data_IF_778465434432
#
_entry.id   IF_778465434432
#
_cell.length_a   1.000
_cell.length_b   1.000
_cell.length_c   1.000
_cell.angle_alpha   90.00
_cell.angle_beta   90.00
_cell.angle_gamma   90.00
#
_symmetry.space_group_name_H-M   'P 1'
#
loop_
_entity.id
_entity.type
_entity.pdbx_description
1 polymer ?
#
# COMPACT_ATOMS: atom_id res chain seq x y z
N UNK A 1 -16.32 -10.24 53.27
CA UNK A 1 -15.90 -10.35 54.60
C UNK A 1 -14.29 -10.39 54.15
N UNK A 2 -13.54 -8.88 54.89
CA UNK A 2 -12.32 -8.26 54.70
C UNK A 2 -12.09 -9.36 56.27
N UNK A 3 -10.58 -9.16 56.69
CA UNK A 3 -9.97 -8.59 57.46
C UNK A 3 -8.16 -8.85 57.13
N UNK A 4 -7.49 -7.79 57.84
CA UNK A 4 -7.33 -6.75 57.36
C UNK A 4 -5.24 -7.03 57.83
N UNK A 5 -4.36 -5.79 57.62
CA UNK A 5 -3.29 -5.31 58.36
C UNK A 5 -1.93 -4.92 57.71
N UNK A 6 -1.58 -4.16 57.42
CA UNK A 6 -0.21 -3.41 56.73
C UNK A 6 0.44 -3.79 57.78
N UNK A 7 1.86 -4.75 57.92
CA UNK A 7 2.90 -3.90 58.61
C UNK A 7 4.17 -3.38 57.14
N UNK A 8 4.64 -2.52 57.67
CA UNK A 8 5.83 -1.40 57.62
C UNK A 8 7.26 -2.69 56.98
N UNK A 9 7.82 -2.67 56.55
CA UNK A 9 9.17 -2.49 56.83
C UNK A 9 10.45 -2.42 55.77
N UNK A 10 11.06 -1.34 55.78
CA UNK A 10 12.60 -1.56 55.77
C UNK A 10 12.84 -0.86 54.02
N UNK A 11 13.16 0.84 54.27
CA UNK A 11 14.01 1.46 53.39
C UNK A 11 15.49 0.64 53.07
N UNK A 12 15.66 0.43 52.13
CA UNK A 12 16.96 0.49 52.25
C UNK A 12 17.56 0.95 50.71
N UNK A 13 18.62 2.22 50.46
CA UNK A 13 18.68 3.34 49.96
C UNK A 13 19.05 2.79 48.35
N UNK A 14 18.18 2.98 47.74
CA UNK A 14 18.87 3.23 46.18
C UNK A 14 19.06 4.06 45.96
N UNK A 15 21.09 4.03 45.90
CA UNK A 15 21.65 4.76 45.24
C UNK A 15 21.46 4.71 44.05
N UNK A 16 20.72 6.03 43.17
CA UNK A 16 20.84 6.59 42.26
C UNK A 16 22.28 6.00 41.69
N UNK A 17 22.36 4.83 40.55
CA UNK A 17 23.09 4.94 39.56
C UNK A 17 22.35 5.53 38.82
N UNK A 18 23.32 7.04 38.01
CA UNK A 18 23.02 7.85 36.77
C UNK A 18 22.78 6.74 35.86
N UNK A 19 22.11 6.54 34.99
CA UNK A 19 22.12 6.01 33.91
C UNK A 19 23.19 6.37 32.42
N UNK A 20 24.39 5.11 32.57
CA UNK A 20 25.14 5.74 31.75
C UNK A 20 25.37 6.56 30.40
N UNK A 21 25.93 7.88 30.54
CA UNK A 21 25.52 9.03 29.39
C UNK A 21 26.99 8.61 28.69
N UNK A 22 26.25 7.79 27.66
CA UNK A 22 27.14 8.33 26.21
C UNK A 22 26.82 6.88 25.56
N UNK A 23 25.45 5.91 24.95
CA UNK A 23 25.99 5.41 24.08
C UNK A 23 25.87 6.82 22.80
N UNK A 24 26.55 7.27 22.01
CA UNK A 24 26.84 7.77 21.21
C UNK A 24 25.71 7.70 20.23
N UNK A 25 24.61 8.57 20.00
CA UNK A 25 23.83 8.23 18.82
C UNK A 25 24.76 8.28 17.73
N UNK A 26 25.18 7.28 16.71
CA UNK A 26 25.67 8.21 15.32
C UNK A 26 24.33 8.80 14.98
N UNK A 27 24.51 10.07 14.43
CA UNK A 27 24.06 11.16 13.49
C UNK A 27 23.92 10.29 12.62
N UNK A 28 21.93 10.56 12.51
CA UNK A 28 21.45 9.78 11.41
C UNK A 28 21.64 10.87 10.14
N UNK A 29 22.49 10.53 9.37
CA UNK A 29 22.55 11.73 8.34
C UNK A 29 21.43 11.83 7.55
N UNK A 30 20.80 12.81 6.46
CA UNK A 30 19.75 12.84 5.78
C UNK A 30 19.85 12.40 4.90
N UNK A 31 20.73 11.61 4.45
CA UNK A 31 20.92 10.40 3.26
C UNK A 31 20.25 9.00 4.29
N UNK A 32 20.26 8.54 5.24
CA UNK A 32 19.96 7.40 5.56
C UNK A 32 18.61 7.42 5.89
N UNK A 33 18.23 8.61 6.51
CA UNK A 33 16.63 9.49 6.56
C UNK A 33 15.83 9.07 5.52
N UNK A 34 16.19 9.33 4.47
CA UNK A 34 15.84 9.73 2.80
C UNK A 34 15.74 8.24 2.76
N UNK A 35 16.61 7.15 2.58
CA UNK A 35 16.82 5.41 2.35
C UNK A 35 15.36 4.68 2.98
N UNK A 36 15.26 5.27 4.18
CA UNK A 36 14.55 4.77 5.11
C UNK A 36 12.79 5.24 4.73
N UNK A 37 12.90 6.21 4.18
CA UNK A 37 11.53 7.08 3.64
C UNK A 37 11.40 6.20 2.21
N UNK A 38 12.11 5.80 1.33
CA UNK A 38 12.46 5.40 0.24
C UNK A 38 11.91 4.30 0.98
N UNK A 39 12.09 3.04 1.30
CA UNK A 39 12.03 1.83 1.52
C UNK A 39 10.27 1.79 2.36
N UNK A 40 10.19 2.68 2.91
CA UNK A 40 8.34 2.83 3.68
C UNK A 40 7.40 3.14 2.29
N UNK A 41 7.86 3.85 1.75
CA UNK A 41 7.15 4.08 0.23
C UNK A 41 6.84 2.91 -0.61
N UNK A 42 7.81 2.69 -0.76
CA UNK A 42 8.30 1.06 -1.28
C UNK A 42 7.29 -0.25 -1.12
N UNK A 43 7.14 -0.49 0.13
CA UNK A 43 6.09 -1.08 1.30
C UNK A 43 5.16 -0.49 1.24
N UNK A 44 4.47 0.66 1.02
CA UNK A 44 3.36 0.98 0.50
C UNK A 44 2.69 0.91 -1.04
N UNK A 45 3.55 1.54 -1.68
CA UNK A 45 3.67 0.63 -3.43
C UNK A 45 3.30 -0.47 -3.44
N UNK A 46 3.74 -1.49 -3.06
CA UNK A 46 3.51 -2.97 -3.18
C UNK A 46 2.31 -3.66 -2.57
N UNK A 47 2.02 -2.58 -1.10
CA UNK A 47 0.59 -3.44 -0.60
C UNK A 47 -0.23 -2.43 -1.47
N UNK A 48 -0.10 -1.33 -1.77
CA UNK A 48 -1.08 -0.96 -2.72
C UNK A 48 -1.42 -1.84 -3.97
N UNK A 49 -0.20 -2.64 -4.85
CA UNK A 49 -0.30 -3.40 -5.90
C UNK A 49 -1.01 -4.66 -5.68
N UNK A 50 -0.61 -4.83 -4.39
CA UNK A 50 -1.17 -6.38 -3.60
C UNK A 50 -2.84 -6.19 -3.34
N UNK A 51 -3.37 -4.63 -2.87
CA UNK A 51 -4.67 -4.68 -3.16
C UNK A 51 -5.39 -4.32 -4.86
N UNK A 52 -4.78 -3.84 -5.86
CA UNK A 52 -5.30 -4.17 -7.01
C UNK A 52 -5.09 -5.35 -7.36
N UNK A 53 -4.60 -6.30 -7.53
CA UNK A 53 -4.39 -7.32 -7.62
C UNK A 53 -5.79 -8.12 -7.04
N UNK A 54 -5.61 -7.92 -5.63
CA UNK A 54 -6.87 -8.52 -5.14
C UNK A 54 -8.48 -7.60 -5.88
N UNK A 55 -8.59 -6.76 -6.06
CA UNK A 55 -9.93 -5.93 -6.39
C UNK A 55 -10.05 -6.23 -8.37
N UNK A 56 -8.73 -6.80 -9.00
CA UNK A 56 -8.91 -7.62 -10.06
C UNK A 56 -9.72 -8.60 -10.20
N UNK A 57 -8.98 -9.46 -9.73
CA UNK A 57 -9.79 -10.86 -8.43
C UNK A 57 -11.35 -10.94 -8.78
N UNK A 58 -11.45 -9.64 -7.92
CA UNK A 58 -12.80 -10.15 -7.32
C UNK A 58 -14.13 -9.15 -8.52
N UNK A 59 -13.39 -8.49 -9.56
CA UNK A 59 -14.17 -7.80 -10.92
C UNK A 59 -13.71 -8.87 -11.75
N UNK A 60 -12.86 -9.97 -12.15
CA UNK A 60 -13.33 -10.59 -12.65
C UNK A 60 -14.46 -11.89 -12.32
N UNK A 61 -14.31 -12.36 -11.09
CA UNK A 61 -15.40 -13.48 -10.21
C UNK A 61 -16.74 -12.38 -10.57
N UNK A 62 -17.10 -11.18 -10.23
CA UNK A 62 -18.25 -10.78 -10.94
C UNK A 62 -18.46 -10.79 -12.11
N UNK A 63 -17.94 -10.14 -13.28
CA UNK A 63 -17.72 -10.96 -14.70
C UNK A 63 -18.18 -12.02 -15.01
N UNK A 64 -17.83 -12.98 -14.35
CA UNK A 64 -17.85 -14.37 -14.96
C UNK A 64 -19.64 -14.58 -14.08
N UNK A 65 -19.93 -14.14 -13.22
CA UNK A 65 -21.47 -14.21 -12.30
C UNK A 65 -22.74 -13.14 -13.37
N UNK A 66 -22.11 -12.07 -13.74
CA UNK A 66 -22.93 -11.16 -14.62
C UNK A 66 -23.42 -12.19 -16.08
N UNK A 67 -22.09 -12.84 -16.52
CA UNK A 67 -22.15 -13.65 -17.59
C UNK A 67 -22.72 -14.82 -17.41
N UNK A 68 -22.57 -15.77 -15.92
CA UNK A 68 -23.50 -16.85 -16.03
C UNK A 68 -25.15 -16.11 -15.78
N UNK A 69 -25.68 -14.87 -15.41
CA UNK A 69 -26.78 -14.33 -15.34
C UNK A 69 -27.37 -14.08 -16.46
N UNK A 70 -26.77 -13.65 -17.41
CA UNK A 70 -26.86 -13.59 -18.69
C UNK A 70 -27.40 -14.73 -18.98
N UNK A 71 -26.74 -15.31 -19.19
CA UNK A 71 -27.03 -16.85 -19.79
C UNK A 71 -27.65 -18.04 -19.40
N UNK A 72 -28.41 -17.55 -17.80
CA UNK A 72 -29.46 -18.03 -16.99
C UNK A 72 -30.78 -17.43 -18.03
N UNK A 73 -30.59 -15.91 -17.85
CA UNK A 73 -31.83 -15.97 -18.73
C UNK A 73 -32.50 -16.26 -20.04
N UNK A 74 -30.99 -16.58 -20.89
CA UNK A 74 -31.50 -16.58 -22.36
C UNK A 74 -31.67 -17.94 -22.13
N UNK A 75 -31.32 -19.14 -21.27
CA UNK A 75 -31.63 -20.01 -21.32
C UNK A 75 -33.38 -20.36 -20.88
N UNK A 76 -33.59 -19.83 -20.10
CA UNK A 76 -34.84 -19.40 -19.64
C UNK A 76 -35.77 -19.25 -20.57
N UNK A 77 -36.03 -18.08 -21.57
CA UNK A 77 -36.56 -17.57 -22.51
C UNK A 77 -36.38 -18.73 -23.59
N UNK A 78 -35.41 -18.86 -24.12
CA UNK A 78 -35.22 -20.41 -25.08
C UNK A 78 -36.25 -21.22 -24.79
N UNK A 79 -35.87 -21.80 -23.46
CA UNK A 79 -36.65 -23.26 -23.00
C UNK A 79 -38.14 -22.90 -23.17
N UNK A 80 -38.58 -21.41 -23.17
CA UNK A 80 -40.25 -20.69 -22.59
C UNK A 80 -40.57 -20.89 -24.26
N UNK A 81 -39.74 -20.62 -25.41
CA UNK A 81 -39.95 -20.14 -26.42
C UNK A 81 -40.40 -22.01 -27.29
N UNK A 82 -39.32 -22.95 -26.89
CA UNK A 82 -39.35 -24.13 -27.27
C UNK A 82 -40.84 -24.75 -26.96
N UNK A 83 -41.35 -24.75 -26.04
CA UNK A 83 -42.59 -25.49 -25.31
C UNK A 83 -43.91 -24.89 -26.16
N UNK A 84 -44.29 -23.60 -26.81
CA UNK A 84 -44.83 -23.43 -27.88
C UNK A 84 -46.51 -23.14 -27.15
N UNK A 85 -46.82 -23.93 -26.23
CA UNK A 85 -48.20 -23.95 -25.74
C UNK A 85 -48.48 -24.02 -24.25
N UNK A 86 -49.19 -22.70 -23.90
CA UNK A 86 -49.45 -21.90 -22.10
C UNK A 86 -50.76 -22.25 -22.05
N UNK A 87 -50.72 -22.13 -20.96
CA UNK A 87 -52.30 -21.19 -20.65
C UNK A 87 -51.67 -20.09 -19.99
N UNK A 88 -53.02 -19.04 -19.80
CA UNK A 88 -52.69 -17.84 -19.10
C UNK A 88 -52.21 -17.56 -17.82
N UNK A 89 -52.40 -19.16 -17.03
CA UNK A 89 -51.19 -18.92 -15.87
C UNK A 89 -50.05 -19.19 -15.92
N UNK A 90 -49.62 -20.17 -16.56
CA UNK A 90 -48.11 -20.35 -16.52
C UNK A 90 -47.60 -19.36 -17.77
N UNK A 91 -48.14 -18.59 -18.57
CA UNK A 91 -47.44 -17.70 -18.90
C UNK A 91 -47.34 -16.76 -18.21
N UNK A 92 -48.03 -16.05 -17.61
CA UNK A 92 -47.78 -14.89 -16.02
C UNK A 92 -46.72 -15.25 -15.03
N UNK A 93 -46.69 -17.00 -14.93
CA UNK A 93 -45.64 -17.17 -13.82
C UNK A 93 -44.39 -17.37 -14.41
N UNK A 94 -44.27 -18.16 -16.08
CA UNK A 94 -43.32 -17.81 -16.55
C UNK A 94 -42.28 -15.96 -17.08
N UNK A 95 -43.26 -15.51 -17.31
CA UNK A 95 -43.04 -13.97 -17.38
C UNK A 95 -42.61 -13.63 -16.23
N UNK A 96 -42.70 -13.41 -14.70
CA UNK A 96 -42.45 -13.29 -13.45
C UNK A 96 -41.42 -13.73 -12.99
N UNK A 97 -41.15 -15.36 -13.59
CA UNK A 97 -39.53 -16.03 -13.35
C UNK A 97 -38.25 -15.29 -14.70
N UNK A 98 -38.91 -14.85 -15.74
CA UNK A 98 -37.97 -14.24 -16.44
C UNK A 98 -37.91 -12.56 -16.30
N UNK A 99 -38.46 -11.65 -15.65
CA UNK A 99 -38.34 -10.44 -14.91
C UNK A 99 -37.49 -10.46 -13.79
N UNK A 100 -37.48 -11.13 -12.58
CA UNK A 100 -37.47 -11.67 -11.72
C UNK A 100 -35.50 -12.49 -11.90
N UNK A 101 -35.17 -13.06 -12.88
CA UNK A 101 -33.85 -13.05 -13.52
C UNK A 101 -32.94 -12.20 -14.11
N UNK A 102 -34.04 -11.38 -14.55
CA UNK A 102 -33.70 -9.73 -15.25
C UNK A 102 -33.02 -8.85 -13.99
N UNK A 103 -33.96 -8.57 -13.38
CA UNK A 103 -33.54 -7.80 -12.21
C UNK A 103 -32.18 -8.36 -11.60
N UNK A 104 -32.25 -9.49 -11.04
CA UNK A 104 -30.99 -10.05 -10.78
C UNK A 104 -29.96 -9.78 -11.54
N UNK A 105 -29.92 -9.69 -12.77
CA UNK A 105 -28.92 -9.87 -13.34
C UNK A 105 -28.36 -8.23 -13.74
N UNK A 106 -29.38 -7.34 -13.83
CA UNK A 106 -28.99 -5.80 -13.40
C UNK A 106 -28.36 -5.54 -12.09
N UNK A 107 -28.88 -5.91 -10.44
CA UNK A 107 -28.23 -5.83 -9.57
C UNK A 107 -27.35 -6.57 -9.94
N UNK A 108 -26.67 -7.84 -10.46
CA UNK A 108 -25.02 -7.98 -10.78
C UNK A 108 -24.53 -6.82 -11.56
N UNK A 109 -24.87 -6.17 -12.62
CA UNK A 109 -23.97 -5.58 -12.99
C UNK A 109 -23.73 -4.44 -12.87
N UNK A 110 -24.48 -3.49 -11.60
CA UNK A 110 -24.40 -2.01 -10.61
C UNK A 110 -23.26 -2.51 -9.60
N UNK A 111 -23.27 -3.96 -9.38
CA UNK A 111 -22.24 -4.49 -8.18
C UNK A 111 -20.43 -4.60 -8.83
N UNK A 112 -20.99 -5.30 -10.73
CA UNK A 112 -19.67 -5.06 -11.59
C UNK A 112 -18.85 -3.50 -11.54
N UNK A 113 -20.35 -2.79 -11.75
CA UNK A 113 -19.62 -1.12 -12.34
C UNK A 113 -18.99 -0.73 -10.98
N UNK A 114 -19.20 -1.24 -9.48
CA UNK A 114 -19.24 -0.46 -8.43
C UNK A 114 -17.76 -0.84 -8.30
N UNK A 115 -17.26 -2.04 -8.13
CA UNK A 115 -16.06 -3.00 -8.32
C UNK A 115 -14.90 -2.40 -9.10
N UNK A 116 -15.32 -1.78 -10.35
CA UNK A 116 -14.66 -1.42 -11.71
C UNK A 116 -14.18 0.01 -11.28
N UNK A 117 -15.30 0.84 -10.56
CA UNK A 117 -14.70 2.05 -10.19
C UNK A 117 -13.70 2.08 -9.07
N UNK A 118 -13.84 1.10 -7.96
CA UNK A 118 -13.01 0.82 -7.17
C UNK A 118 -11.81 0.42 -7.52
N UNK A 119 -11.53 -0.19 -8.74
CA UNK A 119 -10.81 -1.08 -9.36
C UNK A 119 -9.48 0.20 -9.78
N UNK A 120 -10.25 1.00 -10.65
CA UNK A 120 -9.90 2.33 -11.19
C UNK A 120 -8.75 3.61 -10.20
N UNK A 121 -10.00 3.57 -8.80
CA UNK A 121 -9.24 4.32 -7.76
C UNK A 121 -8.00 3.23 -7.42
N UNK A 122 -8.10 2.34 -6.84
CA UNK A 122 -6.64 1.42 -6.60
C UNK A 122 -5.93 1.83 -7.74
N UNK A 123 -5.90 1.74 -8.60
CA UNK A 123 -4.90 2.00 -10.29
C UNK A 123 -4.33 3.14 -10.08
N UNK A 124 -4.92 3.80 -9.76
CA UNK A 124 -4.70 5.38 -9.46
C UNK A 124 -3.75 5.70 -8.19
N UNK A 125 -4.14 5.03 -7.41
CA UNK A 125 -3.77 5.28 -5.96
C UNK A 125 -2.41 4.47 -6.08
N UNK A 126 -2.23 3.38 -7.01
CA UNK A 126 -0.93 2.82 -7.02
C UNK A 126 0.17 3.68 -8.24
N UNK A 127 -0.49 3.79 -8.79
CA UNK A 127 0.55 5.36 -10.15
C UNK A 127 0.90 6.30 -9.20
N UNK A 128 -0.19 7.02 -8.42
CA UNK A 128 0.79 7.60 -7.42
C UNK A 128 1.43 7.76 -6.80
N UNK A 129 1.54 6.01 -6.03
CA UNK A 129 2.76 6.00 -5.03
C UNK A 129 4.22 5.45 -5.76
N UNK A 130 3.35 5.14 -7.31
CA UNK A 130 4.69 5.03 -7.76
C UNK A 130 5.82 6.12 -8.24
N UNK A 131 4.86 7.50 -8.37
CA UNK A 131 5.21 8.83 -8.63
C UNK A 131 6.20 8.96 -7.83
N UNK A 132 5.73 8.77 -6.41
CA UNK A 132 6.02 9.64 -4.68
C UNK A 132 7.99 8.66 -4.72
N UNK A 133 7.94 7.14 -4.95
CA UNK A 133 8.67 6.50 -4.74
C UNK A 133 10.14 7.45 -6.07
N UNK A 134 9.78 7.11 -6.85
CA UNK A 134 10.56 7.96 -8.08
C UNK A 134 11.20 9.22 -8.08
N UNK A 135 10.02 10.06 -7.12
CA UNK A 135 10.72 11.45 -6.90
C UNK A 135 11.68 11.15 -5.52
N UNK A 136 11.48 10.39 -4.70
CA UNK A 136 12.59 10.59 -3.67
C UNK A 136 13.87 9.21 -3.89
N UNK A 137 14.03 8.49 -5.25
CA UNK A 137 15.18 8.24 -5.57
C UNK A 137 15.31 8.85 -6.11
N UNK A 138 15.07 10.27 -7.13
CA UNK A 138 15.95 11.52 -7.46
C UNK A 138 16.71 12.19 -6.48
N UNK A 139 15.56 12.49 -5.60
CA UNK A 139 16.36 13.11 -4.35
C UNK A 139 17.67 12.54 -3.57
N UNK A 140 17.37 10.92 -3.78
CA UNK A 140 18.82 10.08 -2.87
C UNK A 140 20.00 10.52 -4.12
N UNK A 141 19.63 10.56 -5.02
CA UNK A 141 20.72 10.48 -6.27
C UNK A 141 21.12 11.44 -6.20
N UNK A 142 20.54 12.83 -5.86
CA UNK A 142 21.29 14.75 -5.38
C UNK A 142 21.95 14.55 -4.39
N UNK A 143 21.21 14.03 -3.47
CA UNK A 143 22.16 13.96 -1.92
C UNK A 143 23.35 12.97 -2.14
N UNK A 144 23.14 12.14 -2.92
CA UNK A 144 24.76 11.31 -3.35
C UNK A 144 25.45 12.26 -3.99
N UNK A 145 25.25 12.58 -5.13
CA UNK A 145 25.90 13.65 -5.28
C UNK A 145 26.45 15.08 -4.48
N UNK A 146 25.83 15.62 -4.06
CA UNK A 146 25.97 15.96 -3.18
C UNK A 146 27.17 16.28 -1.86
N UNK A 147 27.31 15.23 -1.25
CA UNK A 147 27.77 14.23 -0.50
C UNK A 147 29.18 13.73 -0.94
N UNK A 148 29.36 12.85 -2.47
CA UNK A 148 30.38 13.13 -3.27
C UNK A 148 31.63 14.48 -3.49
N UNK A 149 30.20 15.77 -4.22
CA UNK A 149 31.05 16.62 -4.45
C UNK A 149 31.78 17.23 -3.26
N UNK A 150 31.36 17.46 -1.89
CA UNK A 150 31.55 17.76 -0.65
C UNK A 150 33.36 17.28 -0.39
N UNK A 151 33.05 16.03 -0.40
CA UNK A 151 34.09 14.79 -0.15
C UNK A 151 34.88 15.50 -1.06
N UNK A 152 34.84 15.69 -2.17
CA UNK A 152 36.04 15.74 -3.02
C UNK A 152 36.40 17.32 -2.67
N UNK A 153 35.82 18.54 -2.26
CA UNK A 153 36.52 19.70 -2.14
C UNK A 153 36.95 19.11 -0.71
N UNK A 154 37.06 18.39 0.40
CA UNK A 154 37.55 17.94 1.90
C UNK A 154 39.09 17.19 1.24
N UNK A 155 38.84 16.29 0.05
CA UNK A 155 39.90 15.70 0.18
C UNK A 155 41.28 16.63 -0.56
N UNK A 156 40.24 17.91 -1.52
CA UNK A 156 41.05 18.67 -2.52
C UNK A 156 42.05 19.90 -1.70
N UNK A 157 41.53 20.16 -0.35
CA UNK A 157 41.73 21.40 0.57
C UNK A 157 42.42 20.79 1.52
N UNK A 158 42.91 19.10 1.81
CA UNK A 158 43.70 18.55 2.54
C UNK A 158 45.14 18.55 1.93
N UNK A 159 44.71 18.35 0.41
CA UNK A 159 45.89 18.05 -0.82
C UNK A 159 47.00 19.47 -0.85
N UNK A 160 45.95 20.53 -0.62
CA UNK A 160 46.22 21.61 -0.95
C UNK A 160 47.39 22.19 0.36
N UNK A 161 46.89 22.20 1.56
CA UNK A 161 47.36 21.91 2.53
C UNK A 161 48.35 21.44 2.94
N UNK A 162 48.45 19.96 3.09
CA UNK A 162 49.92 19.27 2.81
C UNK A 162 50.84 19.97 1.77
N UNK A 163 50.63 20.19 0.60
CA UNK A 163 51.28 20.77 -0.63
C UNK A 163 52.40 22.01 -0.06
N UNK A 164 51.44 23.09 0.38
CA UNK A 164 51.75 24.26 1.12
C UNK A 164 52.80 24.03 2.42
N UNK A 165 52.33 23.24 2.92
CA UNK A 165 53.53 22.43 4.15
C UNK A 165 55.27 22.16 3.88
N UNK A 166 55.17 21.48 3.03
CA UNK A 166 56.08 20.86 1.98
C UNK A 166 57.02 21.69 1.18
N UNK A 167 56.46 22.84 1.03
CA UNK A 167 56.77 23.74 0.18
C UNK A 167 57.19 24.64 0.87
N UNK A 168 56.89 25.29 2.46
CA UNK A 168 57.34 25.83 3.26
C UNK A 168 58.55 25.46 4.05
N UNK A 169 58.81 23.81 3.93
CA UNK A 169 60.01 23.00 4.65
C UNK A 169 61.09 22.73 3.45
N UNK A 170 60.99 22.98 2.22
CA UNK A 170 62.08 23.18 1.46
C UNK A 170 62.70 24.16 0.71
N UNK A 171 62.07 25.12 1.42
CA UNK A 171 62.89 26.57 1.14
C UNK A 171 62.91 27.38 2.53
#
# INVERSE_FOLDING_TARGET
MFPPSAVLRRRRGFRRRSPPRHLGGAEVTERHRLTRIIRLKERIRDAKRGALAAAEVDRQQATARVEQAEAQVIELVRGYCATGDFDARELVHRASLVEAAREQREAMQAQLAELEEERDRRAAALAEAGREVRSLEVLDDRLAAEEKAAEGRREQAMLDERGVRYQRRAG
#
